data_IF_295562175233
#
_entry.id   IF_295562175233
#
_cell.length_a   1.000
_cell.length_b   1.000
_cell.length_c   1.000
_cell.angle_alpha   90.00
_cell.angle_beta   90.00
_cell.angle_gamma   90.00
#
_symmetry.space_group_name_H-M   'P 1'
#
loop_
_entity.id
_entity.type
_entity.pdbx_description
1 polymer ?
#
# COMPACT_ATOMS: atom_id res chain seq x y z
N UNK A 1 8.90 -9.89 -4.94
CA UNK A 1 8.59 -8.35 -6.02
C UNK A 1 9.52 -8.02 -6.14
N UNK A 2 10.02 -7.65 -7.82
CA UNK A 2 10.96 -7.20 -8.10
C UNK A 2 10.89 -5.49 -7.66
N UNK A 3 11.52 -4.84 -7.78
CA UNK A 3 11.84 -3.79 -7.10
C UNK A 3 10.95 -2.42 -8.40
N UNK A 4 10.50 -2.47 -9.57
CA UNK A 4 10.01 -1.87 -10.29
C UNK A 4 8.07 -2.31 -9.75
N UNK A 5 8.06 -3.64 -9.26
CA UNK A 5 6.67 -3.82 -8.63
C UNK A 5 6.53 -3.59 -7.63
N UNK A 6 7.45 -3.00 -7.35
CA UNK A 6 7.41 -2.64 -5.45
C UNK A 6 6.84 -0.77 -5.56
N UNK A 7 7.45 -0.41 -6.47
CA UNK A 7 6.97 1.03 -7.02
C UNK A 7 5.78 1.32 -7.26
N UNK A 8 5.54 0.68 -8.29
CA UNK A 8 4.25 0.28 -8.63
C UNK A 8 2.73 0.23 -7.99
N UNK A 9 3.24 -0.90 -6.57
CA UNK A 9 2.50 -0.98 -6.08
C UNK A 9 2.44 0.37 -4.63
N UNK A 10 3.33 0.60 -4.48
CA UNK A 10 3.49 1.80 -3.72
C UNK A 10 2.82 3.07 -4.38
N UNK A 11 2.71 2.72 -5.87
CA UNK A 11 2.04 4.06 -6.66
C UNK A 11 0.43 3.71 -6.33
N UNK A 12 -0.01 2.88 -6.44
CA UNK A 12 -1.81 2.21 -6.79
C UNK A 12 -1.79 2.32 -5.26
N UNK A 13 -1.05 2.17 -4.02
CA UNK A 13 -1.93 2.61 -2.44
C UNK A 13 -1.97 3.80 -2.16
N UNK A 14 -1.15 4.64 -2.64
CA UNK A 14 -1.35 5.93 -2.74
C UNK A 14 -2.92 6.61 -3.90
N UNK A 15 -3.26 5.88 -4.78
CA UNK A 15 -4.11 6.06 -5.53
C UNK A 15 -5.48 6.12 -5.12
N UNK A 16 -6.50 7.11 -4.87
CA UNK A 16 -7.37 6.98 -3.72
C UNK A 16 -8.77 8.09 -4.61
N UNK A 17 -8.55 8.48 -5.49
CA UNK A 17 -9.70 8.66 -6.98
C UNK A 17 -9.56 9.99 -6.60
N UNK A 18 -8.34 11.06 -5.98
CA UNK A 18 -7.63 11.93 -6.25
C UNK A 18 -6.42 12.45 -5.99
N UNK A 19 -5.71 11.43 -5.60
CA UNK A 19 -4.11 11.80 -5.68
C UNK A 19 -3.56 11.34 -6.61
N UNK A 20 -4.25 10.27 -7.76
CA UNK A 20 -3.35 10.60 -9.12
C UNK A 20 -3.59 11.48 -9.86
N UNK A 21 -4.53 12.11 -9.57
CA UNK A 21 -4.58 13.86 -10.77
C UNK A 21 -4.07 15.17 -10.33
N UNK A 22 -3.36 14.46 -9.73
CA UNK A 22 -2.71 16.08 -8.52
C UNK A 22 -0.80 15.61 -8.12
N UNK A 23 -0.51 14.38 -8.04
CA UNK A 23 0.52 14.01 -7.80
C UNK A 23 0.63 12.66 -8.53
N UNK A 24 2.36 12.74 -8.42
CA UNK A 24 2.99 10.88 -8.93
C UNK A 24 4.32 10.84 -8.60
N UNK A 25 4.89 10.34 -9.28
CA UNK A 25 6.68 9.49 -9.51
C UNK A 25 6.84 10.51 -10.93
N UNK A 26 8.10 11.34 -10.87
CA UNK A 26 8.88 11.56 -12.19
C UNK A 26 10.24 10.99 -11.83
N UNK A 27 10.56 10.56 -13.44
CA UNK A 27 12.13 10.22 -13.37
C UNK A 27 12.20 11.17 -14.73
N UNK A 28 13.55 11.72 -14.37
CA UNK A 28 13.61 12.45 -15.70
C UNK A 28 15.66 11.93 -15.53
N UNK A 29 16.00 12.85 -16.70
CA UNK A 29 17.43 12.76 -16.80
C UNK A 29 17.85 14.65 -16.11
N UNK A 30 18.94 14.86 -16.30
CA UNK A 30 19.73 16.10 -15.99
C UNK A 30 20.92 16.47 -16.92
N UNK A 31 21.39 17.92 -16.97
CA UNK A 31 22.28 18.10 -18.11
C UNK A 31 23.34 16.99 -18.13
N UNK A 32 24.37 16.85 -16.98
CA UNK A 32 25.82 16.00 -17.04
C UNK A 32 24.50 14.30 -16.89
N UNK A 33 25.02 13.66 -17.51
CA UNK A 33 24.52 12.25 -17.64
C UNK A 33 23.99 11.60 -15.85
N UNK A 34 22.81 11.12 -16.06
CA UNK A 34 22.08 11.58 -14.88
C UNK A 34 20.98 11.35 -14.58
N UNK A 35 19.91 10.60 -13.43
CA UNK A 35 18.97 10.87 -12.75
C UNK A 35 18.73 11.91 -12.01
N UNK A 36 17.15 12.22 -12.13
CA UNK A 36 16.19 12.84 -10.97
C UNK A 36 15.35 12.01 -10.77
N UNK A 37 14.82 11.62 -9.42
CA UNK A 37 13.39 11.07 -9.44
C UNK A 37 12.72 12.02 -8.42
N UNK A 38 11.74 12.05 -8.53
CA UNK A 38 10.61 12.97 -7.41
C UNK A 38 9.87 12.45 -7.28
N UNK A 39 8.99 11.67 -5.97
CA UNK A 39 8.13 11.66 -6.10
C UNK A 39 7.82 12.60 -4.80
N UNK A 40 6.28 12.42 -5.14
CA UNK A 40 5.20 13.53 -4.14
C UNK A 40 4.86 12.55 -3.02
N UNK A 41 5.14 13.10 -1.68
CA UNK A 41 4.56 12.51 -0.27
C UNK A 41 3.19 13.70 0.05
N UNK A 42 2.64 14.08 -0.57
CA UNK A 42 1.31 15.27 -0.30
C UNK A 42 0.26 14.05 -0.04
N UNK A 43 -0.67 14.33 1.00
CA UNK A 43 -1.84 13.03 0.87
C UNK A 43 -1.52 11.55 1.21
N UNK A 44 -0.15 11.28 1.51
CA UNK A 44 0.11 10.26 1.60
C UNK A 44 0.61 9.48 3.37
N UNK A 45 0.79 8.25 3.66
CA UNK A 45 0.90 8.06 5.05
C UNK A 45 2.44 8.45 5.51
N UNK A 46 3.17 9.08 4.57
CA UNK A 46 4.71 9.54 5.28
C UNK A 46 4.34 10.85 5.63
N UNK A 47 5.00 11.08 7.08
CA UNK A 47 5.17 12.12 7.86
C UNK A 47 5.47 13.63 6.74
N UNK A 48 5.54 14.73 6.96
CA UNK A 48 6.09 15.70 6.83
C UNK A 48 7.32 15.89 7.29
N UNK A 49 8.18 16.05 6.31
CA UNK A 49 9.70 15.81 7.03
C UNK A 49 10.79 16.62 5.84
N UNK A 50 11.29 17.60 6.29
CA UNK A 50 12.58 18.08 5.51
C UNK A 50 13.66 17.62 5.83
N UNK A 51 14.98 16.89 4.99
CA UNK A 51 15.82 17.23 4.88
C UNK A 51 16.86 17.37 3.42
N UNK A 52 17.91 17.52 3.79
CA UNK A 52 18.73 17.58 2.55
C UNK A 52 20.35 17.16 2.82
N UNK A 53 20.22 15.87 2.85
CA UNK A 53 21.57 14.84 2.68
C UNK A 53 22.83 15.55 1.82
N UNK A 54 23.81 15.28 1.99
CA UNK A 54 25.33 15.40 1.48
C UNK A 54 25.35 14.83 0.35
N UNK A 55 25.78 15.06 -0.67
CA UNK A 55 26.19 14.55 -2.06
C UNK A 55 27.05 13.21 -1.60
N UNK A 56 27.21 11.97 -1.72
CA UNK A 56 28.13 10.88 -1.80
C UNK A 56 28.41 10.33 -2.89
N UNK A 57 29.49 11.61 -3.55
CA UNK A 57 30.15 11.11 -4.65
C UNK A 57 31.34 10.25 -4.48
N UNK A 58 31.19 9.23 -5.10
CA UNK A 58 32.38 7.61 -5.40
C UNK A 58 33.12 8.02 -6.49
N UNK A 59 32.57 8.48 -7.46
CA UNK A 59 33.14 9.00 -9.20
C UNK A 59 32.24 10.01 -9.04
N UNK A 60 32.92 10.49 -10.56
CA UNK A 60 32.16 11.86 -11.50
C UNK A 60 31.16 11.17 -11.91
N UNK A 61 30.78 10.08 -12.31
CA UNK A 61 29.60 9.20 -12.69
C UNK A 61 28.99 8.89 -11.99
N UNK A 62 29.09 8.78 -10.68
CA UNK A 62 28.34 7.51 -10.17
C UNK A 62 28.89 8.16 -8.21
N UNK A 63 27.44 8.60 -8.42
CA UNK A 63 26.87 9.98 -7.23
C UNK A 63 25.88 9.68 -6.90
N UNK A 64 25.12 10.07 -5.50
CA UNK A 64 24.16 10.34 -5.29
C UNK A 64 23.59 11.46 -4.56
N UNK A 65 22.57 12.48 -4.55
CA UNK A 65 22.42 12.88 -3.57
C UNK A 65 20.26 12.48 -2.98
N UNK A 66 20.04 13.23 -2.16
CA UNK A 66 18.67 12.61 -1.68
C UNK A 66 18.33 14.24 -1.06
N UNK A 67 17.03 14.45 -0.92
CA UNK A 67 16.70 16.04 -0.19
C UNK A 67 15.22 15.34 -0.43
N UNK A 68 13.97 16.37 0.91
CA UNK A 68 12.93 16.48 0.76
C UNK A 68 12.50 17.57 0.92
N UNK A 69 11.55 18.39 0.05
CA UNK A 69 10.86 19.90 0.01
C UNK A 69 9.72 19.70 -0.27
N UNK A 70 9.10 20.62 0.33
CA UNK A 70 7.49 20.83 0.32
C UNK A 70 7.09 19.39 -0.09
N UNK A 71 7.11 18.28 0.72
CA UNK A 71 6.19 17.19 0.72
C UNK A 71 6.73 16.36 -0.82
N UNK A 72 7.95 16.91 -0.97
CA UNK A 72 8.41 16.06 -2.37
C UNK A 72 9.87 15.57 -2.46
N UNK A 73 9.94 14.27 -1.80
CA UNK A 73 11.17 13.20 -1.97
C UNK A 73 11.83 13.44 -3.43
N UNK A 74 13.50 14.04 -3.72
CA UNK A 74 13.82 14.14 -4.91
C UNK A 74 15.29 13.38 -4.17
N UNK A 75 15.53 12.62 -5.49
CA UNK A 75 17.15 12.12 -5.37
C UNK A 75 17.45 11.94 -6.91
N UNK A 76 19.36 12.84 -6.75
CA UNK A 76 19.61 12.88 -8.04
C UNK A 76 21.06 11.49 -7.82
N UNK A 77 21.02 11.10 -8.79
CA UNK A 77 22.24 10.75 -9.25
C UNK A 77 22.99 10.46 -10.50
N UNK A 78 24.18 10.04 -10.66
CA UNK A 78 24.77 9.18 -12.15
C UNK A 78 24.10 8.78 -12.56
N UNK A 79 24.46 8.06 -14.13
CA UNK A 79 23.77 7.03 -15.14
C UNK A 79 23.49 6.10 -14.87
N UNK A 80 24.30 5.09 -13.91
CA UNK A 80 23.63 4.07 -13.24
C UNK A 80 23.09 4.03 -11.96
N UNK A 81 22.77 5.08 -11.16
CA UNK A 81 22.50 5.42 -10.16
C UNK A 81 20.59 5.52 -9.68
N UNK A 82 20.25 5.03 -10.97
CA UNK A 82 18.40 5.41 -10.69
C UNK A 82 17.91 4.00 -9.60
N UNK A 83 18.78 2.94 -9.91
CA UNK A 83 18.14 1.63 -9.14
C UNK A 83 19.10 2.32 -7.16
N UNK A 84 20.12 2.67 -7.28
CA UNK A 84 20.22 3.25 -5.99
C UNK A 84 18.89 4.26 -5.21
N UNK A 85 18.85 5.04 -5.94
CA UNK A 85 17.64 6.08 -5.65
C UNK A 85 16.65 5.85 -5.35
N UNK A 86 15.83 4.85 -6.34
CA UNK A 86 14.91 4.10 -5.98
C UNK A 86 14.81 3.04 -4.89
N UNK A 87 15.42 2.16 -4.64
CA UNK A 87 15.68 1.52 -3.62
C UNK A 87 15.95 2.19 -2.21
N UNK A 88 16.95 3.29 -1.99
CA UNK A 88 16.94 3.87 -1.07
C UNK A 88 15.74 5.12 -0.84
N UNK A 89 14.78 4.93 -1.64
CA UNK A 89 13.16 5.64 -1.06
C UNK A 89 11.97 4.28 -0.26
N UNK A 90 12.14 3.09 -1.03
CA UNK A 90 11.77 2.03 -0.72
C UNK A 90 12.15 1.59 0.83
N UNK A 91 13.31 1.06 0.84
CA UNK A 91 13.90 0.33 1.71
C UNK A 91 14.48 1.05 2.97
N UNK A 92 14.68 2.43 2.60
CA UNK A 92 15.36 3.17 3.85
C UNK A 92 14.35 4.81 4.08
N UNK A 93 14.24 5.22 3.33
CA UNK A 93 13.23 6.57 3.51
C UNK A 93 11.90 6.18 3.92
N UNK A 94 11.01 5.51 2.85
CA UNK A 94 10.02 4.75 3.31
C UNK A 94 9.64 4.77 4.32
N UNK A 95 9.81 3.30 5.31
CA UNK A 95 9.86 2.95 6.22
C UNK A 95 10.27 4.31 7.81
N UNK A 96 11.07 4.48 7.33
CA UNK A 96 11.58 5.52 8.56
C UNK A 96 11.17 6.70 8.93
N UNK A 97 9.91 7.11 7.51
CA UNK A 97 9.03 8.31 7.36
C UNK A 97 7.81 7.65 7.64
N UNK A 98 7.24 6.60 7.61
CA UNK A 98 6.06 6.09 8.01
C UNK A 98 5.41 7.08 9.72
N UNK A 99 4.05 7.37 9.27
CA UNK A 99 3.18 7.93 10.03
C UNK A 99 2.64 6.88 10.88
N UNK A 100 2.87 7.05 11.90
CA UNK A 100 1.98 5.73 13.03
C UNK A 100 1.01 5.53 13.10
N UNK A 101 0.04 7.34 13.05
CA UNK A 101 -0.98 7.39 12.95
C UNK A 101 -2.05 7.62 11.67
N UNK A 102 -0.66 7.30 10.69
CA UNK A 102 -2.57 7.31 9.16
C UNK A 102 -2.09 5.93 9.40
N UNK A 103 -3.40 5.37 8.68
CA UNK A 103 -4.12 4.18 8.36
C UNK A 103 -4.93 3.69 7.07
N UNK A 104 -4.51 2.78 6.18
CA UNK A 104 -5.40 2.50 5.00
C UNK A 104 -6.56 1.84 5.55
N UNK A 105 -7.35 1.86 4.56
CA UNK A 105 -8.50 0.60 4.38
C UNK A 105 -7.87 -0.44 3.56
N UNK A 106 -8.01 -1.73 4.86
CA UNK A 106 -7.89 -3.15 3.90
C UNK A 106 -9.04 -3.85 3.75
N UNK A 107 -9.17 -5.35 3.41
CA UNK A 107 -10.45 -5.52 2.91
C UNK A 107 -9.95 -7.34 3.36
N UNK A 108 -10.78 -7.65 4.59
CA UNK A 108 -10.25 -9.40 5.12
C UNK A 108 -11.38 -9.96 4.17
N UNK A 109 -10.72 -10.90 3.88
CA UNK A 109 -10.97 -12.10 3.51
C UNK A 109 -12.39 -12.77 4.47
N UNK A 110 -13.45 -12.63 3.78
CA UNK A 110 -14.30 -13.39 4.58
C UNK A 110 -14.12 -15.15 4.84
N UNK A 111 -14.41 -16.09 5.37
CA UNK A 111 -14.19 -17.25 5.96
C UNK A 111 -14.96 -18.25 5.12
N UNK A 112 -15.27 -18.90 4.35
CA UNK A 112 -16.03 -19.59 3.38
C UNK A 112 -17.08 -18.59 1.95
N UNK A 113 -16.62 -17.41 2.31
CA UNK A 113 -17.04 -16.40 1.09
C UNK A 113 -15.48 -15.87 0.47
N UNK A 114 -13.83 -16.36 0.29
CA UNK A 114 -12.97 -15.86 -0.03
C UNK A 114 -12.64 -15.71 -1.53
N UNK A 115 -12.78 -14.40 -2.00
CA UNK A 115 -12.45 -13.88 -3.04
C UNK A 115 -14.01 -13.22 -3.76
N UNK A 116 -14.67 -13.20 -2.77
CA UNK A 116 -16.27 -12.83 -3.06
C UNK A 116 -16.95 -11.46 -2.07
N UNK A 117 -16.48 -11.89 -0.77
CA UNK A 117 -16.35 -10.70 0.24
C UNK A 117 -15.68 -10.54 1.07
N UNK A 118 -15.23 -9.03 1.66
CA UNK A 118 -14.67 -9.04 2.59
C UNK A 118 -15.24 -8.11 3.12
N UNK A 119 -14.17 -8.25 4.54
CA UNK A 119 -15.15 -7.10 5.53
C UNK A 119 -13.84 -5.78 5.97
N UNK A 120 -14.37 -4.75 5.88
CA UNK A 120 -13.67 -3.55 6.09
C UNK A 120 -12.63 -3.72 7.45
N UNK A 121 -11.02 -3.17 7.35
CA UNK A 121 -10.32 -2.69 8.44
C UNK A 121 -9.85 -1.42 8.23
N UNK A 122 -8.65 -1.29 8.89
CA UNK A 122 -7.94 -0.31 9.43
C UNK A 122 -6.39 -0.87 9.26
N UNK A 123 -5.48 -0.36 8.58
CA UNK A 123 -4.63 -0.84 8.63
C UNK A 123 -3.44 0.16 8.58
N UNK A 124 -2.52 0.09 9.66
CA UNK A 124 -0.86 1.04 9.25
C UNK A 124 -0.07 0.57 8.45
N UNK A 125 0.47 1.01 7.58
CA UNK A 125 1.89 0.49 6.69
C UNK A 125 2.45 0.58 7.59
N UNK A 126 3.43 -0.89 7.10
CA UNK A 126 4.91 -0.66 7.74
C UNK A 126 5.92 -0.73 6.58
N UNK A 127 5.63 -1.14 5.22
CA UNK A 127 6.46 -0.91 3.88
C UNK A 127 5.23 -0.55 2.91
N UNK A 128 5.24 -0.72 1.44
CA UNK A 128 5.01 -0.53 0.38
C UNK A 128 4.57 -1.78 -0.07
N UNK A 129 4.99 -3.23 1.20
CA UNK A 129 4.42 -4.80 0.93
C UNK A 129 3.68 -5.04 1.99
N UNK A 130 3.88 -4.39 3.47
CA UNK A 130 2.99 -4.80 4.48
C UNK A 130 2.34 -3.89 4.98
N UNK A 131 1.37 -4.26 6.21
CA UNK A 131 0.75 -3.96 6.74
C UNK A 131 0.40 -4.38 8.00
N UNK A 132 0.07 -3.89 9.03
CA UNK A 132 -0.36 -4.26 10.76
C UNK A 132 -2.34 -3.57 10.93
N UNK A 133 -2.56 -4.78 11.26
CA UNK A 133 -3.98 -4.69 11.15
C UNK A 133 -4.09 -3.72 12.31
N UNK A 134 -5.18 -2.60 12.68
CA UNK A 134 -5.22 -1.61 13.57
C UNK A 134 -6.71 -2.05 13.98
N UNK A 135 -7.33 -2.26 13.02
CA UNK A 135 -9.30 -2.06 13.71
C UNK A 135 -9.52 -2.79 12.45
N UNK A 136 -10.72 -3.97 13.21
CA UNK A 136 -11.41 -4.96 12.54
C UNK A 136 -13.06 -4.05 12.47
N UNK A 137 -13.58 -3.87 11.62
CA UNK A 137 -15.08 -3.53 11.25
C UNK A 137 -15.93 -4.47 11.98
N UNK A 138 -17.38 -3.80 12.31
CA UNK A 138 -18.46 -4.38 13.11
C UNK A 138 -18.64 -5.36 11.82
N UNK A 139 -18.94 -6.82 12.10
CA UNK A 139 -19.84 -7.48 10.88
C UNK A 139 -21.12 -7.76 11.15
N UNK A 140 -21.59 -7.02 12.05
CA UNK A 140 -23.62 -7.01 12.25
C UNK A 140 -23.59 -5.53 11.07
N UNK A 141 -22.84 -4.40 10.56
CA UNK A 141 -23.24 -3.72 9.89
C UNK A 141 -22.93 -4.21 8.87
N UNK A 142 -23.47 -4.36 7.54
CA UNK A 142 -23.79 -4.19 6.24
C UNK A 142 -22.59 -3.63 5.55
N UNK A 143 -22.46 -2.21 5.36
CA UNK A 143 -22.05 -1.20 5.23
C UNK A 143 -20.53 -1.70 5.39
N UNK A 144 -20.22 -2.29 6.32
CA UNK A 144 -18.77 -2.83 6.80
C UNK A 144 -18.06 -3.49 5.53
N UNK A 145 -19.04 -4.00 4.67
CA UNK A 145 -18.29 -5.33 3.41
C UNK A 145 -18.34 -4.46 2.00
N UNK A 146 -17.17 -5.14 1.31
CA UNK A 146 -16.92 -4.88 0.16
C UNK A 146 -17.02 -6.56 -0.97
N UNK A 147 -17.90 -6.15 -2.17
CA UNK A 147 -18.01 -7.61 -2.42
C UNK A 147 -17.21 -7.08 -3.91
N UNK A 148 -16.85 -8.35 -4.77
CA UNK A 148 -15.97 -8.70 -6.20
C UNK A 148 -16.67 -8.41 -7.56
N UNK A 149 -18.33 -8.37 -7.09
CA UNK A 149 -19.01 -8.58 -8.40
C UNK A 149 -20.51 -8.01 -8.21
N UNK A 150 -20.97 -7.50 -8.98
CA UNK A 150 -22.84 -7.07 -8.51
C UNK A 150 -23.52 -8.13 -8.39
N UNK A 151 -23.40 -9.28 -8.76
CA UNK A 151 -23.80 -10.49 -8.74
C UNK A 151 -23.74 -11.00 -7.18
N UNK A 152 -22.80 -10.69 -6.14
CA UNK A 152 -22.41 -10.52 -5.02
C UNK A 152 -23.09 -9.54 -3.85
N UNK A 153 -23.88 -8.86 -4.25
CA UNK A 153 -24.51 -7.66 -2.93
C UNK A 153 -25.73 -8.80 -3.01
N UNK A 154 -26.24 -9.98 -3.57
CA UNK A 154 -27.32 -10.37 -3.55
C UNK A 154 -27.18 -11.42 -1.94
N UNK A 155 -25.48 -11.55 -1.97
CA UNK A 155 -25.23 -12.52 -0.60
C UNK A 155 -25.50 -12.11 1.03
N UNK A 156 -25.71 -10.63 0.54
CA UNK A 156 -26.03 -9.91 2.34
C UNK A 156 -27.38 -9.81 2.48
N UNK A 157 -28.51 -10.46 1.23
CA UNK A 157 -29.73 -10.92 1.85
C UNK A 157 -29.70 -12.13 2.44
N UNK A 158 -28.40 -12.95 2.04
CA UNK A 158 -28.63 -14.29 2.47
C UNK A 158 -28.06 -14.23 3.95
N UNK A 159 -26.88 -13.79 4.33
CA UNK A 159 -25.88 -13.58 5.17
C UNK A 159 -27.02 -12.84 6.57
N UNK A 160 -27.87 -12.00 6.13
CA UNK A 160 -27.89 -11.21 7.11
C UNK A 160 -28.92 -11.66 8.36
N UNK A 161 -28.89 -12.91 8.55
CA UNK A 161 -29.15 -13.50 10.07
C UNK A 161 -27.87 -14.42 10.27
N UNK A 162 -26.74 -14.14 9.58
CA UNK A 162 -25.33 -15.17 9.83
C UNK A 162 -24.49 -14.03 10.52
N UNK A 163 -24.45 -12.75 10.14
CA UNK A 163 -23.63 -12.21 10.08
C UNK A 163 -22.71 -11.69 11.44
N UNK A 164 -23.51 -12.37 12.68
CA UNK A 164 -22.56 -12.23 14.02
C UNK A 164 -21.71 -13.72 14.19
N UNK A 165 -21.45 -14.38 13.35
CA UNK A 165 -20.71 -15.54 13.00
C UNK A 165 -19.68 -15.42 12.09
N UNK A 166 -19.58 -14.56 11.31
CA UNK A 166 -18.40 -13.65 10.38
C UNK A 166 -17.13 -13.82 10.84
N UNK A 167 -16.56 -14.82 10.55
CA UNK A 167 -14.55 -14.62 10.70
C UNK A 167 -13.91 -14.45 9.53
N UNK A 168 -12.45 -13.93 9.91
CA UNK A 168 -11.76 -13.67 8.68
C UNK A 168 -10.58 -14.05 9.43
N UNK A 169 -10.31 -14.68 10.14
CA UNK A 169 -9.21 -15.22 11.00
C UNK A 169 -8.28 -14.18 11.80
N UNK A 170 -8.33 -12.66 11.35
CA UNK A 170 -7.83 -11.45 11.48
C UNK A 170 -7.90 -11.18 13.27
N UNK A 171 -6.92 -10.53 13.26
CA UNK A 171 -7.13 -9.56 14.70
C UNK A 171 -6.27 -8.43 15.05
N UNK A 172 -6.19 -7.80 16.08
CA UNK A 172 -5.12 -6.52 15.71
C UNK A 172 -4.02 -7.19 16.06
N UNK A 173 -3.08 -6.43 15.33
CA UNK A 173 -1.97 -6.37 15.71
C UNK A 173 -0.96 -7.43 14.10
N UNK A 174 -1.95 -8.36 13.80
CA UNK A 174 -1.84 -8.92 12.36
C UNK A 174 -1.10 -8.81 11.59
N UNK A 175 -0.25 -9.06 10.75
CA UNK A 175 0.85 -8.23 9.69
C UNK A 175 0.41 -9.22 8.70
N UNK A 176 0.24 -8.77 7.41
CA UNK A 176 -0.27 -8.79 6.08
C UNK A 176 0.91 -8.69 5.12
N UNK A 177 0.91 -8.67 3.65
CA UNK A 177 0.80 -8.43 2.86
C UNK A 177 -0.05 -8.24 1.79
N UNK A 178 -1.25 -7.54 1.74
CA UNK A 178 -2.25 -7.16 0.87
C UNK A 178 -1.79 -7.47 -0.47
N UNK A 179 -2.69 -7.30 -0.84
CA UNK A 179 -2.71 -7.18 -3.12
C UNK A 179 -4.10 -6.48 -3.10
N UNK A 180 -3.70 -5.43 -4.23
CA UNK A 180 -4.89 -4.48 -4.87
C UNK A 180 -5.64 -5.71 -5.63
N UNK A 181 -6.91 -5.35 -5.27
CA UNK A 181 -8.08 -6.03 -6.12
C UNK A 181 -8.62 -5.41 -7.04
N UNK A 182 -8.85 -5.51 -8.10
CA UNK A 182 -10.01 -4.96 -9.19
C UNK A 182 -11.23 -5.95 -9.12
N UNK A 183 -12.17 -5.06 -9.04
CA UNK A 183 -13.60 -5.61 -8.84
C UNK A 183 -14.06 -5.98 -10.40
N UNK A 184 -14.88 -6.72 -10.49
CA UNK A 184 -15.08 -7.33 -11.81
C UNK A 184 -16.69 -6.84 -11.83
N UNK A 185 -16.79 -5.45 -12.20
CA UNK A 185 -17.96 -4.94 -12.23
C UNK A 185 -17.55 -3.38 -13.10
N UNK A 186 -18.69 -2.58 -13.38
CA UNK A 186 -18.69 -1.12 -14.39
C UNK A 186 -18.23 -0.52 -13.85
N UNK A 187 -18.02 -0.06 -12.49
CA UNK A 187 -17.20 0.46 -11.98
C UNK A 187 -15.64 0.76 -11.39
N UNK A 188 -14.53 -0.34 -11.92
CA UNK A 188 -13.44 -0.21 -11.79
C UNK A 188 -13.15 -0.28 -10.45
N UNK A 189 -13.85 -0.57 -9.69
CA UNK A 189 -13.38 -0.26 -8.23
C UNK A 189 -12.41 -1.16 -7.71
N UNK A 190 -10.73 -0.40 -7.19
CA UNK A 190 -10.11 -1.18 -6.66
C UNK A 190 -9.44 -0.92 -5.14
N UNK A 191 -9.52 -2.04 -4.57
CA UNK A 191 -8.99 -2.15 -3.15
C UNK A 191 -7.96 -2.64 -2.65
N UNK A 192 -7.46 -2.69 -1.03
CA UNK A 192 -6.59 -3.39 -0.38
C UNK A 192 -7.02 -4.64 0.03
N UNK A 193 -6.54 -5.60 -0.51
CA UNK A 193 -7.37 -7.61 0.16
C UNK A 193 -5.77 -7.75 0.93
N UNK A 194 -6.40 -8.27 2.05
CA UNK A 194 -4.91 -9.01 2.86
C UNK A 194 -5.12 -10.46 2.27
N UNK A 195 -4.38 -11.11 2.29
CA UNK A 195 -4.72 -12.74 1.93
C UNK A 195 -5.75 -13.66 2.56
N UNK A 196 -6.07 -14.84 2.02
CA UNK A 196 -6.73 -15.67 3.34
C UNK A 196 -5.64 -16.05 4.72
N UNK A 197 -6.23 -15.48 5.58
CA UNK A 197 -5.55 -16.23 6.61
C UNK A 197 -5.29 -17.93 7.16
N UNK A 198 -4.14 -18.52 6.83
CA UNK A 198 -4.63 -19.94 6.80
C UNK A 198 -4.63 -20.18 8.43
N UNK A 199 -5.42 -20.94 9.17
CA UNK A 199 -5.30 -21.32 10.47
C UNK A 199 -4.52 -22.67 10.44
N UNK A 200 -3.55 -22.33 11.50
CA UNK A 200 -2.69 -23.80 11.47
C UNK A 200 -3.42 -25.10 11.68
N UNK A 201 -3.45 -25.95 10.49
CA UNK A 201 -3.95 -27.41 10.36
C UNK A 201 -3.31 -27.59 12.07
N UNK A 202 -4.86 -27.73 12.80
CA UNK A 202 -4.76 -28.15 13.84
C UNK A 202 -4.93 -29.99 13.74
N UNK A 203 -3.66 -30.68 13.63
CA UNK A 203 -3.79 -31.95 13.68
C UNK A 203 -4.75 -32.83 14.38
N UNK A 204 -5.47 -33.15 13.10
CA UNK A 204 -6.39 -33.35 14.43
C UNK A 204 -5.83 -35.54 14.59
N UNK A 205 -5.62 -35.39 15.35
CA UNK A 205 -5.07 -37.21 15.95
C UNK A 205 -6.08 -38.16 15.78
#
# INVERSE_FOLDING_TARGET
MDFLQRLQRWYTINCNGDWEHSYGVSITNIDNPGWVVKIDLSDTCVRKVSFDYPIVERTVTNWVSYSVKEDVFEGSGGPENLTEILSYFLDTFLPAHLDPNCTLEVHLPVAGYENRLWLKAQARMLSESSVEICAVADPTMPHCYEWGTEADLDLFAELGHLLSGIDTGYSIGDQAEPTVYQAEDNMLRTFLVVPVKRQPEVLRQ
#
